data_IF_506447561661
#
_entry.id   IF_506447561661
#
_cell.length_a   1.000
_cell.length_b   1.000
_cell.length_c   1.000
_cell.angle_alpha   90.00
_cell.angle_beta   90.00
_cell.angle_gamma   90.00
#
_symmetry.space_group_name_H-M   'P 1'
#
loop_
_entity.id
_entity.type
_entity.pdbx_description
1 polymer ?
#
# COMPACT_ATOMS: atom_id res chain seq x y z
N UNK A 1 -1.32 -11.13 -14.99
CA UNK A 1 -0.64 -10.72 -13.69
C UNK A 1 0.74 -11.39 -13.91
N UNK A 2 1.52 -12.15 -14.73
CA UNK A 2 2.07 -12.89 -15.01
C UNK A 2 3.45 -11.60 -15.11
N UNK A 3 3.48 -10.57 -15.91
CA UNK A 3 4.39 -9.88 -16.33
C UNK A 3 5.24 -8.54 -15.40
N UNK A 4 3.41 -8.00 -14.68
CA UNK A 4 3.39 -7.36 -13.27
C UNK A 4 4.52 -8.24 -12.20
N UNK A 5 4.14 -9.50 -11.98
CA UNK A 5 4.94 -10.33 -10.65
C UNK A 5 6.18 -10.62 -11.15
N UNK A 6 6.57 -10.36 -12.21
CA UNK A 6 8.37 -11.22 -13.06
C UNK A 6 8.68 -8.95 -12.93
N UNK A 7 8.02 -8.01 -12.64
CA UNK A 7 8.74 -6.51 -13.41
C UNK A 7 9.47 -6.67 -11.68
N UNK A 8 7.90 -6.91 -10.59
CA UNK A 8 8.04 -6.66 -9.29
C UNK A 8 9.12 -7.84 -8.76
N UNK A 9 9.57 -8.37 -8.91
CA UNK A 9 10.81 -9.53 -8.59
C UNK A 9 11.87 -9.12 -8.97
N UNK A 10 12.26 -8.85 -11.06
CA UNK A 10 13.40 -8.12 -10.80
C UNK A 10 13.60 -6.48 -9.82
N UNK A 11 12.58 -6.10 -9.60
CA UNK A 11 12.70 -4.30 -8.92
C UNK A 11 13.15 -4.60 -7.36
N UNK A 12 12.76 -5.89 -7.20
CA UNK A 12 12.80 -6.20 -5.55
C UNK A 12 14.11 -5.88 -4.83
N UNK A 13 15.20 -6.27 -5.28
CA UNK A 13 16.42 -5.97 -4.60
C UNK A 13 16.96 -4.46 -4.89
N UNK A 14 16.32 -3.78 -5.60
CA UNK A 14 16.72 -1.83 -5.59
C UNK A 14 15.29 -1.59 -4.92
N UNK A 15 14.54 -1.91 -4.25
CA UNK A 15 14.04 -0.82 -3.77
C UNK A 15 13.98 -0.72 -2.04
N UNK A 16 13.84 0.18 -1.81
CA UNK A 16 14.07 0.89 -0.60
C UNK A 16 12.91 0.42 0.93
N UNK A 17 13.07 -0.95 1.21
CA UNK A 17 11.85 -1.17 2.04
C UNK A 17 12.29 -0.74 3.40
N UNK A 18 10.84 -0.69 4.01
CA UNK A 18 10.64 0.14 5.28
C UNK A 18 9.57 0.01 6.16
N UNK A 19 9.78 -0.15 7.25
CA UNK A 19 8.29 -0.08 8.33
C UNK A 19 8.16 1.28 8.92
N UNK A 20 7.03 1.28 9.05
CA UNK A 20 6.24 2.25 10.15
C UNK A 20 6.93 1.70 11.34
N UNK A 21 7.14 2.96 11.95
CA UNK A 21 7.60 2.92 13.54
C UNK A 21 6.32 2.90 14.57
N UNK A 22 5.29 3.55 13.91
CA UNK A 22 4.25 3.91 14.57
C UNK A 22 2.78 3.31 14.41
N UNK A 23 1.91 3.59 15.06
CA UNK A 23 0.37 3.01 14.47
C UNK A 23 -0.49 2.62 15.19
N UNK A 24 -1.81 3.82 15.59
CA UNK A 24 -2.34 3.17 16.47
C UNK A 24 -4.11 2.46 15.50
N UNK A 25 -5.02 1.59 16.05
CA UNK A 25 -6.04 1.25 15.53
C UNK A 25 -5.83 0.13 14.24
N UNK A 26 -4.42 -0.02 14.30
CA UNK A 26 -4.45 -1.68 13.21
C UNK A 26 -4.41 -2.88 14.13
N UNK A 27 -3.97 -3.88 12.84
CA UNK A 27 -4.21 -5.25 14.06
C UNK A 27 -2.71 -5.54 15.22
N UNK A 28 -2.85 -6.03 15.94
CA UNK A 28 -1.69 -6.14 16.96
C UNK A 28 -0.35 -5.94 16.84
N UNK A 29 0.08 -6.59 15.20
CA UNK A 29 1.42 -6.65 14.74
C UNK A 29 0.99 -5.99 13.59
N UNK A 30 0.64 -5.16 13.43
CA UNK A 30 0.44 -4.19 12.22
C UNK A 30 2.18 -4.08 12.16
N UNK A 31 2.55 -3.49 12.80
CA UNK A 31 4.01 -2.72 12.60
C UNK A 31 5.12 -3.97 12.03
N UNK A 32 4.77 -5.37 12.48
CA UNK A 32 6.02 -6.36 12.47
C UNK A 32 5.60 -7.11 10.61
N UNK A 33 3.55 -6.62 10.34
CA UNK A 33 3.05 -7.39 9.56
C UNK A 33 3.03 -6.92 8.16
N UNK A 34 3.40 -5.09 8.08
CA UNK A 34 3.43 -4.78 7.06
C UNK A 34 4.89 -4.15 6.67
N UNK A 35 5.32 -3.86 5.28
CA UNK A 35 6.32 -3.57 4.90
C UNK A 35 5.98 -2.27 3.56
N UNK A 36 6.82 -1.05 3.54
CA UNK A 36 6.76 -0.41 2.18
C UNK A 36 7.95 -0.64 1.55
N UNK A 37 7.53 -0.67 -0.16
CA UNK A 37 8.87 -0.94 -0.79
C UNK A 37 8.62 0.28 -1.74
N UNK A 38 9.65 1.22 -1.48
CA UNK A 38 9.50 2.20 -2.54
C UNK A 38 10.81 2.01 -3.63
N UNK A 39 9.39 2.34 -5.06
CA UNK A 39 10.28 2.35 -6.25
C UNK A 39 10.33 3.66 -7.23
N UNK A 40 9.92 4.66 -6.68
CA UNK A 40 10.17 6.44 -7.31
C UNK A 40 10.00 6.98 -6.43
N UNK A 41 11.06 7.92 -5.47
CA UNK A 41 10.63 8.37 -4.51
C UNK A 41 11.66 8.58 -3.17
N UNK A 42 11.80 9.64 -2.50
CA UNK A 42 12.77 8.92 -1.42
C UNK A 42 13.22 7.80 -0.53
N UNK A 43 14.87 7.36 -1.05
CA UNK A 43 15.30 6.09 -0.90
C UNK A 43 14.77 5.02 -1.76
N UNK A 44 14.29 5.52 -2.91
CA UNK A 44 13.85 4.58 -4.20
C UNK A 44 14.78 4.22 -5.03
N UNK A 45 14.38 3.32 -5.61
CA UNK A 45 15.16 3.12 -6.83
C UNK A 45 15.66 4.21 -7.51
N UNK A 46 14.50 5.16 -7.99
CA UNK A 46 14.98 6.73 -8.87
C UNK A 46 14.57 7.48 -7.73
N UNK A 47 14.99 8.34 -7.61
CA UNK A 47 14.70 9.73 -7.05
C UNK A 47 14.15 10.40 -7.57
N UNK A 48 12.46 10.97 -7.02
CA UNK A 48 11.90 12.24 -7.78
C UNK A 48 11.16 12.83 -6.62
N UNK A 49 10.62 13.88 -6.94
CA UNK A 49 10.05 15.13 -5.82
C UNK A 49 8.35 15.12 -6.42
N UNK A 50 8.63 14.82 -7.89
CA UNK A 50 6.75 15.38 -8.27
C UNK A 50 6.00 14.35 -8.04
N UNK A 51 6.08 12.69 -7.88
CA UNK A 51 5.44 11.60 -7.44
C UNK A 51 6.40 11.01 -6.08
N UNK A 52 5.19 9.89 -5.91
CA UNK A 52 6.08 8.55 -5.22
C UNK A 52 5.76 7.55 -5.67
N UNK A 53 6.13 6.26 -5.76
CA UNK A 53 5.41 5.26 -6.25
C UNK A 53 5.68 3.81 -5.70
N UNK A 54 5.08 3.25 -5.07
CA UNK A 54 5.91 2.05 -3.77
C UNK A 54 4.67 0.86 -3.97
N UNK A 55 5.20 0.11 -3.13
CA UNK A 55 4.57 -1.58 -2.61
C UNK A 55 3.83 -0.75 -1.18
N UNK A 56 3.00 -1.49 -1.01
CA UNK A 56 2.47 -2.11 0.32
C UNK A 56 2.04 -3.62 0.29
N UNK A 57 2.81 -4.24 1.03
CA UNK A 57 3.46 -5.32 1.40
C UNK A 57 2.59 -5.92 2.90
N UNK A 58 1.34 -6.58 2.79
CA UNK A 58 0.81 -7.45 4.46
C UNK A 58 0.76 -8.80 4.62
N UNK A 59 1.36 -8.99 5.63
CA UNK A 59 1.14 -10.51 5.95
C UNK A 59 -0.47 -11.42 5.93
N UNK A 60 -0.98 -12.48 6.14
CA UNK A 60 -2.27 -12.32 5.86
C UNK A 60 -2.59 -11.90 7.46
N UNK A 61 -4.32 -11.82 7.38
CA UNK A 61 -4.68 -11.33 8.33
C UNK A 61 -4.63 -9.92 9.14
N UNK A 62 -4.15 -9.03 8.91
CA UNK A 62 -3.65 -7.72 8.97
C UNK A 62 -3.80 -6.67 8.88
N UNK A 63 -4.44 -5.59 9.25
CA UNK A 63 -4.93 -4.45 9.71
C UNK A 63 -4.19 -2.78 9.39
N UNK A 64 -4.04 -2.00 8.20
CA UNK A 64 -3.31 -1.08 8.77
C UNK A 64 -4.61 -0.21 8.87
N UNK A 65 -4.01 0.85 9.54
CA UNK A 65 -4.73 1.36 10.97
C UNK A 65 -5.57 2.99 9.42
N UNK A 66 -6.37 3.10 10.12
CA UNK A 66 -7.18 4.44 9.38
C UNK A 66 -6.17 5.86 9.51
N UNK A 67 -5.99 5.89 8.46
CA UNK A 67 -5.10 7.13 8.18
C UNK A 67 -5.39 8.22 7.20
N UNK A 68 -4.88 9.65 6.90
CA UNK A 68 -4.77 10.33 5.88
C UNK A 68 -3.33 11.19 6.08
N UNK A 69 -3.28 11.87 4.72
CA UNK A 69 -2.11 12.83 4.60
C UNK A 69 -2.53 13.91 3.32
N UNK A 70 -1.88 14.88 3.18
CA UNK A 70 -1.72 15.49 2.26
C UNK A 70 -2.02 15.20 0.96
N UNK A 71 -1.22 14.68 0.42
CA UNK A 71 -0.76 13.73 -1.17
C UNK A 71 -2.23 12.91 -1.80
N UNK A 72 -3.19 13.31 -2.51
CA UNK A 72 -3.75 12.32 -2.93
C UNK A 72 -2.97 11.43 -3.12
N UNK A 73 -3.72 9.95 -3.32
CA UNK A 73 -3.11 8.43 -3.52
C UNK A 73 -4.23 7.96 -4.15
N UNK A 74 -3.70 6.88 -5.15
CA UNK A 74 -4.10 5.91 -5.71
C UNK A 74 -3.68 4.72 -5.62
N UNK A 75 -4.15 3.30 -5.64
CA UNK A 75 -4.09 1.66 -5.44
C UNK A 75 -4.50 1.02 -5.95
N UNK A 76 -3.54 0.17 -6.82
CA UNK A 76 -4.11 -0.34 -7.41
C UNK A 76 -3.47 -2.37 -6.52
N UNK A 77 -4.83 -3.06 -6.66
CA UNK A 77 -4.87 -4.22 -6.05
C UNK A 77 -4.16 -4.97 -6.36
N UNK A 78 -2.86 -6.17 -6.17
CA UNK A 78 -2.41 -7.34 -7.01
C UNK A 78 -2.64 -8.54 -6.22
N UNK A 79 -3.35 -8.74 -5.29
CA UNK A 79 -3.90 -9.59 -4.53
C UNK A 79 -5.21 -9.27 -3.85
N UNK A 80 -5.68 -10.57 -3.17
CA UNK A 80 -7.23 -10.28 -2.95
C UNK A 80 -6.95 -9.24 -1.84
N UNK A 81 -7.39 -8.73 -1.22
CA UNK A 81 -8.14 -7.74 0.11
C UNK A 81 -8.89 -6.80 0.30
N UNK A 82 -8.98 -5.56 0.83
CA UNK A 82 -10.10 -4.96 1.03
C UNK A 82 -9.48 -3.72 1.52
N UNK A 83 -10.29 -2.28 1.43
CA UNK A 83 -10.05 -0.92 1.56
C UNK A 83 -11.40 -0.68 2.67
N UNK A 84 -11.13 0.95 3.20
CA UNK A 84 -12.29 1.42 3.64
C UNK A 84 -12.19 2.93 3.31
N UNK A 85 -12.70 3.76 2.93
CA UNK A 85 -12.80 5.14 2.83
C UNK A 85 -13.65 5.91 3.56
N UNK A 86 -13.30 6.79 4.17
CA UNK A 86 -14.47 7.85 5.36
C UNK A 86 -15.01 6.87 6.80
N UNK A 87 -14.20 5.65 6.80
CA UNK A 87 -14.91 5.09 7.76
C UNK A 87 -16.25 4.59 7.13
N UNK A 88 -16.79 4.62 6.39
CA UNK A 88 -17.49 3.61 5.14
C UNK A 88 -17.50 2.01 5.50
N UNK A 89 -18.30 1.36 4.49
CA UNK A 89 -18.27 -0.34 4.40
C UNK A 89 -16.45 -0.41 3.95
N UNK A 90 -16.33 -1.83 4.51
CA UNK A 90 -14.79 -2.16 3.99
C UNK A 90 -15.76 -3.08 2.40
N UNK A 91 -14.87 -2.92 1.20
CA UNK A 91 -14.70 -3.66 0.19
C UNK A 91 -14.07 -3.82 -0.98
N UNK A 92 -13.75 -4.67 -1.84
CA UNK A 92 -12.97 -5.55 -2.12
C UNK A 92 -13.36 -4.92 -3.89
N UNK A 93 -12.08 -4.14 -4.15
CA UNK A 93 -11.77 -3.59 -5.58
C UNK A 93 -11.80 -4.63 -6.61
N UNK A 94 -11.50 -5.81 -6.39
CA UNK A 94 -11.03 -7.14 -7.26
C UNK A 94 -9.64 -6.83 -7.51
N UNK A 95 -8.90 -7.91 -8.42
CA UNK A 95 -7.61 -7.79 -8.31
C UNK A 95 -7.23 -7.07 -9.65
N UNK A 96 -6.30 -6.74 -9.77
CA UNK A 96 -6.30 -5.02 -11.11
C UNK A 96 -7.28 -3.65 -10.67
N UNK A 97 -7.98 -4.16 -9.98
CA UNK A 97 -9.01 -2.50 -9.60
C UNK A 97 -8.21 -1.92 -8.44
N UNK A 98 -8.98 -0.95 -8.20
CA UNK A 98 -8.09 0.25 -7.42
C UNK A 98 -9.41 1.13 -6.53
N UNK A 99 -8.75 1.51 -5.82
CA UNK A 99 -9.01 2.87 -5.12
C UNK A 99 -8.01 4.33 -5.51
N UNK A 100 -8.88 5.22 -5.28
CA UNK A 100 -8.49 6.73 -5.59
C UNK A 100 -9.02 7.36 -3.85
N UNK A 101 -7.90 7.73 -3.17
CA UNK A 101 -8.44 8.89 -1.79
C UNK A 101 -7.63 10.26 -2.41
N UNK A 102 -8.45 11.30 -2.31
CA UNK A 102 -8.72 12.86 -2.41
C UNK A 102 -7.72 13.23 -1.09
N UNK A 103 -7.02 13.92 -1.68
CA UNK A 103 -6.04 14.72 -0.45
C UNK A 103 -6.81 15.03 1.29
N UNK A 104 -6.40 14.05 2.14
CA UNK A 104 -6.65 14.07 3.34
C UNK A 104 -7.55 13.23 3.50
N UNK A 105 -8.09 12.76 2.48
CA UNK A 105 -9.57 11.66 3.12
C UNK A 105 -8.70 10.31 3.69
N UNK A 106 -9.44 10.43 5.00
CA UNK A 106 -9.15 8.75 5.82
C UNK A 106 -9.33 7.38 5.18
N UNK A 107 -8.29 7.09 5.48
CA UNK A 107 -8.75 5.60 4.58
C UNK A 107 -7.81 4.52 5.22
N UNK A 108 -8.01 3.09 5.01
CA UNK A 108 -7.25 2.11 5.79
C UNK A 108 -7.40 0.54 4.56
N UNK A 109 -6.92 -0.05 4.68
CA UNK A 109 -6.98 -1.49 4.13
C UNK A 109 -6.84 -2.64 5.09
N UNK A 110 -6.80 -3.70 4.93
CA UNK A 110 -6.68 -5.30 5.80
C UNK A 110 -6.46 -6.38 4.38
N UNK A 111 -5.98 -6.95 4.73
CA UNK A 111 -6.06 -8.51 4.30
C UNK A 111 -6.61 -9.53 4.62
N UNK A 112 -6.97 -10.54 3.79
CA UNK A 112 -7.77 -11.68 4.82
C UNK A 112 -6.71 -12.82 4.65
N UNK A 113 -7.08 -13.54 3.82
CA UNK A 113 -6.49 -15.13 4.72
C UNK A 113 -4.77 -15.32 3.45
N UNK A 114 -4.66 -14.59 3.09
CA UNK A 114 -3.42 -14.53 2.15
C UNK A 114 -2.87 -13.27 2.20
N UNK A 115 -1.72 -12.85 1.53
CA UNK A 115 -0.55 -11.94 1.74
C UNK A 115 -1.62 -10.59 1.00
N UNK A 116 -1.13 -9.48 1.13
CA UNK A 116 -1.87 -8.40 0.26
C UNK A 116 -0.69 -7.42 0.20
N UNK A 117 -0.78 -7.57 -1.58
CA UNK A 117 0.37 -6.79 -1.92
C UNK A 117 -0.35 -5.56 -2.83
N UNK A 118 -0.53 -4.27 -2.67
CA UNK A 118 -0.84 -3.46 -3.59
C UNK A 118 0.35 -2.82 -3.87
N UNK A 119 0.24 -1.67 -4.90
CA UNK A 119 0.67 -1.06 -5.56
C UNK A 119 0.52 0.61 -5.42
N UNK A 120 0.97 1.62 -4.69
CA UNK A 120 0.39 3.12 -4.46
C UNK A 120 1.28 4.45 -5.20
N UNK A 121 0.17 5.23 -5.24
CA UNK A 121 1.16 6.21 -5.96
C UNK A 121 0.36 7.70 -5.59
N UNK A 122 1.51 8.52 -4.51
CA UNK A 122 1.09 9.96 -4.20
C UNK A 122 1.60 10.95 -4.67
N UNK A 123 0.89 11.64 -5.56
CA UNK A 123 0.91 12.77 -6.22
C UNK A 123 1.48 14.24 -5.27
N UNK A 124 2.86 14.42 -5.15
CA UNK A 124 3.57 15.01 -4.38
C UNK A 124 4.03 16.60 -4.69
#
# INVERSE_FOLDING_TARGET
MGAVARAIKSLEPQLGWSRRTSGSHGSPRYIEDHVHGMICGPGGAESRYDIQLGFSLMAPHTRYPDHHHPPEEAYVLLTPGEFRQQGGEWFDPGIDGGIHNEPHHVHAMRSGKTPFLAIWSLLT
#
